data_IF_257519654057
#
_entry.id   IF_257519654057
#
_cell.length_a   1.000
_cell.length_b   1.000
_cell.length_c   1.000
_cell.angle_alpha   90.00
_cell.angle_beta   90.00
_cell.angle_gamma   90.00
#
_symmetry.space_group_name_H-M   'P 1'
#
loop_
_entity.id
_entity.type
_entity.pdbx_description
1 polymer ?
#
# COMPACT_ATOMS: atom_id res chain seq x y z
N UNK A 1 7.16 -9.70 7.66
CA UNK A 1 5.90 -10.79 7.02
C UNK A 1 5.75 -9.94 5.40
N UNK A 2 5.10 -10.58 4.58
CA UNK A 2 5.52 -10.14 2.98
C UNK A 2 3.90 -10.50 2.68
N UNK A 3 3.23 -9.62 2.02
CA UNK A 3 2.00 -10.28 0.97
C UNK A 3 2.69 -9.50 -0.45
N UNK A 4 2.25 -10.53 -0.91
CA UNK A 4 2.52 -10.66 -2.41
C UNK A 4 2.00 -11.77 -3.09
N UNK A 5 1.82 -11.06 -4.79
CA UNK A 5 1.03 -12.16 -5.96
C UNK A 5 1.53 -13.39 -6.37
N UNK A 6 2.82 -13.45 -6.35
CA UNK A 6 3.90 -14.66 -6.29
C UNK A 6 5.01 -14.28 -6.29
N UNK A 7 5.77 -14.90 -5.70
CA UNK A 7 7.18 -15.19 -6.05
C UNK A 7 8.10 -14.58 -7.52
N UNK A 8 7.39 -14.95 -8.06
CA UNK A 8 8.24 -14.82 -9.07
C UNK A 8 8.11 -13.47 -9.80
N UNK A 9 6.64 -12.69 -9.40
CA UNK A 9 6.67 -11.39 -9.58
C UNK A 9 6.95 -10.57 -8.58
N UNK A 10 7.39 -10.72 -7.20
CA UNK A 10 8.44 -9.88 -6.20
C UNK A 10 9.56 -9.96 -7.08
N UNK A 11 10.56 -10.95 -7.26
CA UNK A 11 11.99 -11.44 -7.44
C UNK A 11 11.35 -9.97 -9.02
N UNK A 12 10.75 -9.83 -10.03
CA UNK A 12 10.90 -9.18 -11.45
C UNK A 12 10.74 -7.65 -10.90
N UNK A 13 9.94 -7.54 -9.72
CA UNK A 13 9.63 -6.01 -9.30
C UNK A 13 10.65 -5.48 -8.68
N UNK A 14 11.22 -6.23 -7.43
CA UNK A 14 12.43 -5.88 -7.20
C UNK A 14 13.75 -5.63 -7.96
N UNK A 15 14.00 -6.23 -8.98
CA UNK A 15 15.17 -5.84 -9.66
C UNK A 15 15.07 -5.16 -10.69
N UNK A 16 13.49 -5.39 -11.01
CA UNK A 16 13.09 -3.38 -11.55
C UNK A 16 13.27 -2.24 -11.12
N UNK A 17 12.95 -2.05 -9.69
CA UNK A 17 13.66 -1.15 -8.79
C UNK A 17 15.18 -0.85 -9.24
N UNK A 18 16.12 -2.08 -8.86
CA UNK A 18 17.25 -1.39 -8.95
C UNK A 18 17.64 -0.66 -10.17
N UNK A 19 17.24 -0.91 -11.38
CA UNK A 19 17.11 -0.19 -12.92
C UNK A 19 16.54 0.80 -12.33
N UNK A 20 15.26 1.27 -11.86
CA UNK A 20 14.85 2.68 -11.98
C UNK A 20 15.07 3.84 -11.08
N UNK A 21 16.40 3.50 -10.27
CA UNK A 21 16.98 4.09 -9.52
C UNK A 21 18.15 5.18 -9.76
N UNK A 22 18.24 4.94 -11.03
CA UNK A 22 19.36 5.41 -12.30
C UNK A 22 18.91 6.61 -12.87
N UNK A 23 17.77 6.98 -13.38
CA UNK A 23 16.86 7.62 -13.89
C UNK A 23 15.57 8.86 -13.65
N UNK A 24 15.71 9.34 -11.88
CA UNK A 24 14.82 10.15 -11.72
C UNK A 24 14.56 11.27 -12.26
N UNK A 25 14.79 11.53 -13.56
CA UNK A 25 14.21 12.40 -14.59
C UNK A 25 12.47 12.91 -13.68
N UNK A 26 12.98 13.73 -13.33
CA UNK A 26 11.51 15.22 -12.78
C UNK A 26 10.53 15.12 -13.82
N UNK A 27 9.86 14.23 -13.42
CA UNK A 27 8.62 14.49 -14.73
C UNK A 27 7.98 15.84 -14.17
N UNK A 28 7.22 16.61 -14.94
CA UNK A 28 6.73 17.83 -14.78
C UNK A 28 5.09 17.12 -14.04
N UNK A 29 5.07 18.13 -13.23
CA UNK A 29 3.57 17.78 -12.77
C UNK A 29 2.44 18.39 -13.70
N UNK A 30 1.93 17.29 -14.24
CA UNK A 30 0.98 17.32 -15.88
C UNK A 30 -0.10 17.19 -15.02
N UNK A 31 -1.48 17.78 -15.76
CA UNK A 31 -2.87 17.65 -15.43
C UNK A 31 -3.29 16.45 -14.94
N UNK A 32 -2.83 15.18 -15.64
CA UNK A 32 -2.56 13.86 -15.35
C UNK A 32 -2.90 13.67 -13.73
N UNK A 33 -1.73 13.83 -12.94
CA UNK A 33 -1.14 13.85 -11.32
C UNK A 33 -2.74 14.52 -10.51
N UNK A 34 -3.46 15.42 -11.10
CA UNK A 34 -5.12 15.48 -9.91
C UNK A 34 -6.03 14.65 -10.72
N UNK A 35 -6.12 14.23 -11.83
CA UNK A 35 -7.01 13.16 -11.87
C UNK A 35 -6.99 11.85 -11.29
N UNK A 36 -5.59 11.49 -11.20
CA UNK A 36 -4.83 10.59 -10.72
C UNK A 36 -4.89 10.76 -9.01
N UNK A 37 -4.77 11.71 -8.35
CA UNK A 37 -4.86 11.95 -7.22
C UNK A 37 -6.84 11.84 -6.91
N UNK A 38 -7.81 12.40 -7.44
CA UNK A 38 -9.24 12.38 -7.66
C UNK A 38 -9.31 10.69 -7.64
N UNK A 39 -9.24 10.17 -8.26
CA UNK A 39 -8.83 8.74 -8.93
C UNK A 39 -9.09 7.85 -7.79
N UNK A 40 -7.90 7.92 -6.81
CA UNK A 40 -7.13 7.44 -5.82
C UNK A 40 -8.27 8.12 -4.51
N UNK A 41 -8.37 8.79 -4.42
CA UNK A 41 -9.56 9.56 -3.17
C UNK A 41 -10.64 8.63 -3.16
N UNK A 42 -11.30 8.69 -4.64
CA UNK A 42 -12.85 7.79 -4.74
C UNK A 42 -12.29 6.38 -4.31
N UNK A 43 -11.24 5.97 -4.93
CA UNK A 43 -10.75 4.25 -4.62
C UNK A 43 -11.01 3.98 -2.94
N UNK A 44 -10.30 5.00 -2.51
CA UNK A 44 -9.84 5.26 -1.05
C UNK A 44 -11.42 5.32 0.05
N UNK A 45 -12.53 5.76 -0.98
CA UNK A 45 -14.34 6.05 -0.61
C UNK A 45 -13.81 7.74 0.25
N UNK A 46 -12.90 8.14 0.02
CA UNK A 46 -12.77 10.20 0.44
C UNK A 46 -12.54 11.13 -0.68
N UNK A 47 -13.77 10.94 -1.54
CA UNK A 47 -13.97 12.03 -2.38
C UNK A 47 -14.65 13.27 -1.63
N UNK A 48 -15.80 12.70 -0.47
CA UNK A 48 -16.49 13.91 -0.16
C UNK A 48 -15.35 14.87 1.41
N UNK A 49 -14.18 13.88 1.04
CA UNK A 49 -13.26 14.73 2.16
C UNK A 49 -11.91 15.66 1.44
N UNK A 50 -11.65 15.50 0.19
CA UNK A 50 -10.42 16.14 -0.38
C UNK A 50 -10.40 17.26 0.31
N UNK A 51 -11.39 17.98 0.92
CA UNK A 51 -10.91 19.36 1.66
C UNK A 51 -10.58 19.33 2.91
N UNK A 52 -10.40 18.11 3.37
CA UNK A 52 -10.65 18.27 5.33
C UNK A 52 -9.13 18.20 5.58
N UNK A 53 -8.78 18.77 6.74
CA UNK A 53 -7.49 19.12 7.17
C UNK A 53 -7.19 17.34 8.18
N UNK A 54 -5.86 16.89 8.37
CA UNK A 54 -6.00 15.89 8.68
C UNK A 54 -6.72 15.33 10.10
N UNK A 55 -6.45 16.23 11.11
CA UNK A 55 -7.29 16.35 12.95
C UNK A 55 -8.67 15.88 12.03
N UNK A 56 -9.11 16.09 10.95
CA UNK A 56 -10.87 16.08 10.82
C UNK A 56 -10.88 14.75 10.33
N UNK A 57 -9.91 13.54 10.06
CA UNK A 57 -10.06 12.44 9.73
C UNK A 57 -9.85 11.48 10.77
N UNK A 58 -10.68 10.28 10.81
CA UNK A 58 -10.52 9.33 11.44
C UNK A 58 -9.54 8.23 11.47
N UNK A 59 -8.93 8.02 12.04
CA UNK A 59 -7.41 6.80 12.11
C UNK A 59 -7.45 5.94 10.49
N UNK A 60 -8.83 5.16 10.72
CA UNK A 60 -9.21 4.72 9.37
C UNK A 60 -9.04 5.51 8.51
N UNK A 61 -9.31 7.19 7.91
CA UNK A 61 -9.29 7.84 7.07
C UNK A 61 -8.17 8.25 6.58
N UNK A 62 -7.45 8.19 7.81
CA UNK A 62 -5.84 9.23 8.00
C UNK A 62 -5.07 7.73 7.09
N UNK A 63 -5.21 6.48 7.31
CA UNK A 63 -4.46 5.26 7.29
C UNK A 63 -5.06 4.95 5.27
N UNK A 64 -5.96 5.68 5.12
CA UNK A 64 -6.43 5.16 3.83
C UNK A 64 -5.71 6.46 2.52
N UNK A 65 -5.77 7.44 3.31
CA UNK A 65 -5.16 9.00 2.63
C UNK A 65 -3.44 8.07 2.67
N UNK A 66 -2.86 8.23 3.63
CA UNK A 66 -1.33 7.11 3.70
C UNK A 66 -1.20 6.26 2.18
N UNK A 67 -1.99 5.48 2.29
CA UNK A 67 -2.19 4.14 1.13
C UNK A 67 -2.10 4.46 0.13
N UNK A 68 -3.10 5.89 -0.16
CA UNK A 68 -3.79 6.53 -1.39
C UNK A 68 -2.25 7.22 -2.12
N UNK A 69 -1.56 8.11 -0.95
CA UNK A 69 -0.22 9.07 -1.30
C UNK A 69 0.67 7.75 -1.63
N UNK A 70 0.65 6.76 -0.44
CA UNK A 70 2.23 5.53 -1.05
C UNK A 70 1.92 5.01 -3.02
N UNK A 71 0.83 5.13 -3.31
CA UNK A 71 0.29 4.48 -4.55
C UNK A 71 -0.06 5.60 -5.71
N UNK A 72 0.31 6.89 -5.54
CA UNK A 72 0.05 7.71 -6.52
C UNK A 72 1.21 7.71 -7.39
N UNK A 73 2.11 7.50 -7.58
CA UNK A 73 3.39 7.15 -8.36
C UNK A 73 3.27 6.14 -9.37
N UNK A 74 2.51 5.86 -8.64
CA UNK A 74 2.65 3.84 -9.53
C UNK A 74 3.58 3.17 -8.72
N UNK A 75 3.92 2.63 -7.48
CA UNK A 75 5.32 2.25 -7.21
C UNK A 75 4.64 0.64 -7.38
N UNK A 76 6.34 0.10 -7.95
CA UNK A 76 6.25 -1.42 -8.09
C UNK A 76 5.87 -2.38 -6.51
N UNK A 77 6.24 -1.91 -5.92
CA UNK A 77 6.46 -2.17 -4.26
C UNK A 77 6.23 -0.93 -3.08
N UNK A 78 5.19 -1.56 -2.14
CA UNK A 78 4.43 -0.69 -1.10
C UNK A 78 5.63 -1.30 0.46
N UNK A 79 5.62 -0.98 0.77
CA UNK A 79 6.29 -1.18 2.55
C UNK A 79 5.26 -0.52 3.53
N UNK A 80 4.56 -1.66 4.18
CA UNK A 80 3.27 -1.25 4.58
C UNK A 80 3.84 -1.99 6.45
N UNK A 81 4.03 -0.77 7.20
CA UNK A 81 4.53 -1.20 8.60
C UNK A 81 3.24 -1.03 9.42
N UNK A 82 2.74 -2.49 10.04
CA UNK A 82 1.50 -2.80 11.59
C UNK A 82 0.53 -1.78 10.68
N UNK A 83 0.31 -1.57 9.45
CA UNK A 83 -0.64 -1.15 8.82
C UNK A 83 -2.51 -0.95 9.12
N UNK A 84 -2.33 -1.72 10.23
CA UNK A 84 -3.94 -2.08 10.52
C UNK A 84 -3.80 -1.97 12.47
N UNK A 85 -1.99 -1.68 12.90
CA UNK A 85 -2.33 -1.89 14.45
C UNK A 85 -2.94 -1.16 15.20
N UNK A 86 -3.15 0.57 15.02
CA UNK A 86 -3.79 1.58 15.23
C UNK A 86 -5.25 1.78 15.19
N UNK A 87 -5.91 0.38 14.27
CA UNK A 87 -7.08 0.55 13.91
C UNK A 87 -8.37 -0.38 14.42
N UNK A 88 -9.62 -0.28 14.02
CA UNK A 88 -10.54 -0.97 14.88
C UNK A 88 -10.88 -1.83 13.67
N UNK A 89 -11.48 -3.47 14.40
CA UNK A 89 -11.58 -4.69 13.26
C UNK A 89 -11.96 -4.01 11.98
N UNK A 90 -13.13 -3.19 11.80
CA UNK A 90 -14.22 -2.79 10.55
C UNK A 90 -13.03 -2.00 9.78
N UNK A 91 -12.41 -1.46 10.02
CA UNK A 91 -11.50 0.24 9.71
C UNK A 91 -9.95 -0.98 9.10
N UNK A 92 -9.89 -1.67 10.04
CA UNK A 92 -8.48 -3.06 9.41
C UNK A 92 -8.75 -3.37 8.21
N UNK A 93 -10.18 -4.13 7.95
CA UNK A 93 -10.81 -5.32 7.05
C UNK A 93 -11.01 -4.22 5.74
N UNK A 94 -11.10 -2.86 5.78
CA UNK A 94 -11.15 -1.70 4.90
C UNK A 94 -9.72 -1.72 4.25
N UNK A 95 -9.08 -1.57 5.12
CA UNK A 95 -7.42 -1.20 4.71
C UNK A 95 -7.04 -2.32 3.72
N UNK A 96 -7.30 -3.79 4.34
CA UNK A 96 -6.94 -5.14 3.79
C UNK A 96 -7.42 -5.34 2.46
N UNK A 97 -8.72 -4.96 2.20
CA UNK A 97 -9.71 -4.93 0.80
C UNK A 97 -8.95 -4.13 -0.18
N UNK A 98 -8.67 -3.16 0.42
CA UNK A 98 -7.91 -1.47 -0.38
C UNK A 98 -6.29 -2.63 -0.69
N UNK A 99 -6.07 -2.73 -0.01
CA UNK A 99 -4.03 -3.62 -0.03
C UNK A 99 -4.86 -4.49 -1.75
N UNK A 100 -5.58 -5.06 -1.39
CA UNK A 100 -6.24 -6.41 -2.40
C UNK A 100 -6.28 -5.78 -3.93
N UNK A 101 -7.84 -5.02 -3.87
CA UNK A 101 -7.85 -4.25 -4.73
C UNK A 101 -6.56 -3.62 -5.75
N UNK A 102 -5.43 -2.96 -4.98
CA UNK A 102 -4.16 -2.26 -5.45
C UNK A 102 -3.10 -3.46 -6.25
N UNK A 103 -3.18 -4.36 -5.42
CA UNK A 103 -2.45 -5.78 -6.03
C UNK A 103 -3.29 -6.67 -7.51
N UNK A 104 -4.17 -6.44 -7.55
CA UNK A 104 -5.44 -6.96 -8.27
C UNK A 104 -5.42 -5.71 -9.86
N UNK A 105 -5.14 -4.72 -9.33
CA UNK A 105 -5.69 -3.99 -10.57
C UNK A 105 -4.23 -2.94 -10.73
N UNK A 106 -3.20 -2.94 -9.64
CA UNK A 106 -2.23 -2.01 -10.23
C UNK A 106 -0.84 -2.68 -10.36
N UNK A 107 -1.09 -4.23 -10.29
CA UNK A 107 -0.05 -5.37 -10.44
C UNK A 107 1.08 -4.56 -9.22
N UNK A 108 0.77 -4.40 -7.88
CA UNK A 108 2.03 -3.94 -7.24
C UNK A 108 1.87 -4.97 -6.53
N UNK A 109 3.41 -5.05 -5.29
CA UNK A 109 3.42 -5.88 -4.58
C UNK A 109 3.48 -5.46 -3.27
N UNK A 110 2.86 -5.49 -2.22
CA UNK A 110 2.64 -5.39 -0.73
C UNK A 110 3.79 -6.27 0.05
N UNK A 111 4.48 -5.32 0.66
CA UNK A 111 5.64 -5.92 2.23
C UNK A 111 4.68 -5.75 2.92
N UNK A 112 4.60 -6.26 4.09
CA UNK A 112 3.82 -5.88 5.34
C UNK A 112 4.06 -6.84 6.58
N UNK A 113 4.46 -5.83 7.60
CA UNK A 113 5.14 -6.53 8.96
C UNK A 113 3.61 -6.75 9.58
N UNK A 114 3.23 -7.75 10.62
CA UNK A 114 2.17 -7.73 10.79
C UNK A 114 2.26 -9.05 12.28
N UNK A 115 1.32 -8.56 13.30
CA UNK A 115 1.69 -9.80 14.56
C UNK A 115 0.11 -10.16 14.27
N UNK A 116 -0.77 -9.76 13.72
CA UNK A 116 -2.38 -10.26 13.38
C UNK A 116 -2.25 -11.14 12.58
N UNK A 117 -2.07 -12.89 13.44
CA UNK A 117 -2.46 -13.69 12.22
C UNK A 117 -3.54 -13.79 11.61
N UNK A 118 -4.75 -13.60 11.57
CA UNK A 118 -5.88 -12.85 10.70
C UNK A 118 -5.54 -12.48 9.56
N UNK A 119 -4.42 -11.50 9.70
CA UNK A 119 -3.74 -10.88 8.52
C UNK A 119 -2.62 -12.14 7.93
N UNK A 120 -2.02 -12.26 8.19
CA UNK A 120 -1.25 -13.33 7.38
C UNK A 120 -1.53 -14.66 7.14
N UNK A 121 -3.39 -15.11 7.03
CA UNK A 121 -3.99 -15.82 6.15
C UNK A 121 -4.29 -15.18 5.02
N UNK A 122 -4.49 -13.79 5.09
CA UNK A 122 -4.27 -12.81 3.54
C UNK A 122 -3.34 -13.04 2.63
N UNK A 123 -1.93 -13.08 3.21
CA UNK A 123 -0.47 -13.10 2.59
C UNK A 123 -0.93 -14.15 1.46
N UNK A 124 -0.06 -13.90 0.49
CA UNK A 124 0.65 -15.10 -0.54
C UNK A 124 1.50 -15.96 -0.37
N UNK A 125 2.23 -15.43 1.00
CA UNK A 125 3.80 -15.79 1.12
C UNK A 125 4.24 -14.62 2.70
N UNK A 126 3.66 -15.89 3.51
CA UNK A 126 4.10 -15.52 5.08
C UNK A 126 5.72 -15.58 5.34
N UNK A 127 6.71 -15.17 5.93
CA UNK A 127 7.88 -15.22 6.78
C UNK A 127 8.06 -14.79 7.92
N UNK A 128 8.38 -15.89 8.56
CA UNK A 128 8.45 -15.29 10.43
C UNK A 128 9.81 -15.16 10.72
N UNK A 129 9.53 -13.75 11.22
CA UNK A 129 10.85 -13.33 11.68
C UNK A 129 11.45 -13.87 13.42
N UNK A 130 12.55 -14.02 13.87
CA UNK A 130 12.94 -14.10 15.15
C UNK A 130 14.24 -13.71 15.52
N UNK A 131 14.36 -12.98 16.23
CA UNK A 131 15.81 -12.69 16.26
C UNK A 131 16.67 -11.82 15.20
N UNK A 132 15.50 -11.17 14.39
CA UNK A 132 16.24 -10.75 13.17
C UNK A 132 16.87 -11.50 11.68
N UNK A 133 16.28 -13.27 12.00
CA UNK A 133 16.58 -14.31 11.35
C UNK A 133 14.95 -14.98 10.78
N UNK A 134 14.78 -15.15 9.79
CA UNK A 134 13.71 -15.50 8.66
C UNK A 134 13.84 -16.94 9.41
N UNK A 135 12.89 -18.03 10.08
CA UNK A 135 12.40 -19.23 10.54
C UNK A 135 11.44 -19.43 9.50
#
# INVERSE_FOLDING_TARGET
LRLAKNKRQIRKNLTDMDNDIGDAKTEVINENTHDRVSELLERVGLSKRMNHMPEQLSGGEQQRVAIARAVVHRPKVVFADEPTGALDTASGFEVMRLFRELIDDEDITIVMTTHDPNLMELGDEVFELSDGIVI
#
